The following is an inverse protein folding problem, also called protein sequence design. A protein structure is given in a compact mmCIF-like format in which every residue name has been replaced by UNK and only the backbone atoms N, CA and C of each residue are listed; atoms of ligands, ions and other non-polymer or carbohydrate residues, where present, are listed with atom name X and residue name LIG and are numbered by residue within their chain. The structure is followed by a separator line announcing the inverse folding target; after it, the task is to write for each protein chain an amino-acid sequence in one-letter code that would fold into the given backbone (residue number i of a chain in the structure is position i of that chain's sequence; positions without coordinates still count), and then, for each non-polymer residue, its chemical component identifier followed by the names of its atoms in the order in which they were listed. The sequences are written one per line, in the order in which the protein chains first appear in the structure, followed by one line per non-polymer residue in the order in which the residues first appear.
data_IF_028844176091
#
_entry.id   IF_028844176091
#
_cell.length_a   1.000
_cell.length_b   1.000
_cell.length_c   1.000
_cell.angle_alpha   90.00
_cell.angle_beta   90.00
_cell.angle_gamma   90.00
#
_symmetry.space_group_name_H-M   'P 1'
#
loop_
_entity.id
_entity.type
_entity.pdbx_description
1 polymer ?
#
# COMPACT_ATOMS: atom_id res chain seq x y z
N UNK A 1 5.10 -18.88 17.11
CA UNK A 1 5.87 -18.05 17.69
C UNK A 1 6.22 -18.37 19.18
N UNK A 2 4.86 -17.64 19.57
CA UNK A 2 5.04 -17.02 21.26
C UNK A 2 5.09 -18.34 22.37
N UNK A 3 4.53 -19.64 21.60
CA UNK A 3 4.45 -20.97 22.67
C UNK A 3 5.27 -21.49 21.84
N UNK A 4 6.25 -21.93 21.30
CA UNK A 4 7.27 -22.33 20.50
C UNK A 4 8.56 -22.01 20.24
N UNK A 5 8.82 -21.04 19.92
CA UNK A 5 10.00 -20.67 19.66
C UNK A 5 11.36 -20.85 20.45
N UNK A 6 10.56 -20.76 21.76
CA UNK A 6 11.66 -20.84 22.81
C UNK A 6 12.26 -22.34 22.53
N UNK A 7 11.48 -23.64 21.83
CA UNK A 7 11.73 -24.79 21.93
C UNK A 7 13.09 -25.04 20.60
N UNK A 8 13.43 -24.11 19.82
CA UNK A 8 13.98 -23.70 18.67
C UNK A 8 15.57 -22.66 18.75
N UNK A 9 15.45 -22.06 20.31
CA UNK A 9 16.62 -21.35 21.15
C UNK A 9 15.93 -19.90 20.95
N UNK A 10 15.29 -19.61 20.61
CA UNK A 10 14.46 -17.89 20.29
C UNK A 10 13.75 -17.55 21.35
N UNK A 11 13.97 -16.56 21.63
CA UNK A 11 13.20 -15.26 22.72
C UNK A 11 12.17 -15.43 22.24
N UNK A 12 10.80 -15.44 22.80
CA UNK A 12 9.81 -15.00 22.75
C UNK A 12 9.27 -13.40 22.70
N UNK A 13 9.61 -13.36 23.71
CA UNK A 13 10.09 -11.73 24.42
C UNK A 13 10.92 -10.35 23.84
N UNK A 14 11.19 -11.17 22.58
CA UNK A 14 12.29 -10.35 21.41
C UNK A 14 11.69 -10.79 20.49
N UNK A 15 10.46 -10.22 20.08
CA UNK A 15 10.03 -11.31 18.40
C UNK A 15 10.34 -10.31 17.70
N UNK A 16 10.99 -9.98 16.40
CA UNK A 16 10.92 -8.95 15.54
C UNK A 16 9.98 -9.46 14.16
N UNK A 17 9.29 -8.59 14.03
CA UNK A 17 8.62 -8.92 12.19
C UNK A 17 9.17 -7.82 11.06
N UNK A 18 9.36 -8.24 10.07
CA UNK A 18 9.78 -7.89 8.85
C UNK A 18 8.84 -8.18 7.88
N UNK A 19 9.03 -7.08 6.97
CA UNK A 19 8.24 -7.73 5.78
C UNK A 19 8.30 -6.61 5.07
N UNK A 20 8.39 -7.20 3.30
CA UNK A 20 8.20 -6.55 2.34
C UNK A 20 7.41 -6.15 1.29
N UNK A 21 7.41 -4.83 0.54
CA UNK A 21 5.64 -4.78 -0.19
C UNK A 21 4.68 -4.89 0.63
N UNK A 22 3.63 -5.79 0.07
CA UNK A 22 2.20 -6.44 1.11
C UNK A 22 2.92 -7.22 2.20
N UNK A 23 4.24 -7.43 2.13
CA UNK A 23 4.38 -7.86 3.76
C UNK A 23 4.72 -7.04 4.68
N UNK A 24 5.38 -5.79 4.34
CA UNK A 24 5.58 -4.84 5.03
C UNK A 24 4.05 -4.07 5.28
N UNK A 25 3.05 -3.93 4.67
CA UNK A 25 1.88 -3.77 4.88
C UNK A 25 1.21 -4.70 5.86
N UNK A 26 1.34 -6.01 5.73
CA UNK A 26 0.93 -6.62 6.88
C UNK A 26 1.87 -6.47 8.07
N UNK A 27 2.94 -5.87 8.19
CA UNK A 27 3.57 -5.37 9.60
C UNK A 27 2.54 -3.92 10.11
N UNK A 28 2.68 -3.29 9.19
CA UNK A 28 1.37 -2.18 9.30
C UNK A 28 0.14 -2.13 9.98
N UNK A 29 -0.26 -3.22 9.71
CA UNK A 29 -1.68 -3.79 10.11
C UNK A 29 -1.52 -4.45 11.19
N UNK A 30 -0.28 -5.44 11.59
CA UNK A 30 -0.14 -6.33 12.58
C UNK A 30 -0.04 -4.71 13.66
N UNK A 31 0.75 -3.73 13.64
CA UNK A 31 1.11 -2.69 14.41
C UNK A 31 -0.17 -2.24 15.30
N UNK A 32 -1.33 -1.91 13.75
CA UNK A 32 -2.65 -1.05 13.89
C UNK A 32 -3.89 -2.43 15.00
N UNK A 33 -3.56 -3.65 14.81
CA UNK A 33 -4.18 -4.55 15.64
C UNK A 33 -4.00 -4.27 17.32
N UNK A 34 -5.21 -4.07 17.90
CA UNK A 34 -4.88 -4.44 19.26
C UNK A 34 -4.92 -5.74 20.03
N UNK A 35 -5.16 -6.67 18.95
CA UNK A 35 -5.18 -8.23 19.33
C UNK A 35 -3.88 -8.91 19.12
N UNK A 36 -2.92 -7.95 18.39
CA UNK A 36 -1.60 -8.53 18.18
C UNK A 36 -0.67 -7.86 19.00
N UNK A 37 -1.26 -6.97 20.30
CA UNK A 37 -0.18 -6.30 21.22
C UNK A 37 0.32 -7.39 21.98
N UNK A 38 1.93 -7.39 22.37
CA UNK A 38 2.75 -8.10 22.65
C UNK A 38 2.74 -9.64 22.38
N UNK A 39 2.50 -9.58 20.76
CA UNK A 39 3.69 -10.91 20.21
C UNK A 39 4.37 -10.30 19.52
N UNK A 40 4.83 -9.18 19.05
CA UNK A 40 6.02 -8.60 18.55
C UNK A 40 6.33 -7.93 19.41
N UNK A 41 7.90 -6.91 19.44
CA UNK A 41 8.37 -6.52 20.14
C UNK A 41 9.55 -5.32 19.06
N UNK A 42 9.67 -5.44 17.79
CA UNK A 42 10.50 -4.67 16.92
C UNK A 42 9.80 -5.16 15.64
N UNK A 43 9.68 -3.89 14.53
CA UNK A 43 8.79 -4.26 13.66
C UNK A 43 10.48 -3.21 12.40
N UNK A 44 10.24 -3.86 11.22
CA UNK A 44 10.91 -3.29 10.04
C UNK A 44 10.01 -3.66 8.90
N UNK A 45 9.66 -2.67 8.21
CA UNK A 45 9.21 -2.04 7.03
C UNK A 45 9.51 -1.79 5.70
N UNK A 46 9.37 -3.05 4.74
CA UNK A 46 10.52 -2.36 3.51
C UNK A 46 9.46 -1.76 2.51
N UNK A 47 9.73 -1.05 1.67
CA UNK A 47 8.45 -0.46 0.60
C UNK A 47 7.34 -0.98 0.46
N UNK A 48 6.39 -1.19 1.91
CA UNK A 48 5.04 -1.73 2.33
C UNK A 48 4.41 -0.57 3.00
N UNK A 49 4.95 0.84 2.88
CA UNK A 49 4.20 1.70 3.87
C UNK A 49 2.61 2.49 3.66
N UNK A 50 1.91 1.75 4.47
CA UNK A 50 0.32 2.18 4.40
C UNK A 50 -0.09 2.69 5.18
N UNK A 51 -0.51 4.06 5.04
CA UNK A 51 -0.77 5.00 5.55
C UNK A 51 -2.67 4.72 6.11
N UNK A 52 -3.42 4.00 5.16
CA UNK A 52 -4.73 3.66 5.38
C UNK A 52 -5.62 2.61 5.09
N UNK A 53 -6.29 1.91 5.64
CA UNK A 53 -6.57 0.75 5.15
C UNK A 53 -8.04 0.80 4.47
N UNK A 54 -8.25 -0.53 3.58
CA UNK A 54 -9.31 0.43 2.80
C UNK A 54 -11.21 0.09 3.69
N UNK A 55 -11.97 0.48 3.33
CA UNK A 55 -13.21 1.03 4.16
C UNK A 55 -13.81 -0.39 3.73
N UNK A 56 -14.85 -0.43 4.35
CA UNK A 56 -15.88 -1.84 4.51
C UNK A 56 -16.95 -1.88 3.20
N UNK A 57 -16.79 -0.53 2.64
CA UNK A 57 -17.34 -0.20 1.21
C UNK A 57 -16.53 -0.55 0.41
N UNK A 58 -15.54 -0.40 0.27
CA UNK A 58 -14.38 -0.88 -1.20
C UNK A 58 -14.75 -2.48 -0.75
N UNK A 59 -14.55 -2.70 0.07
CA UNK A 59 -14.59 -5.18 0.55
C UNK A 59 -15.78 -5.25 -0.20
N UNK A 60 -17.02 -4.79 0.20
CA UNK A 60 -18.18 -4.91 -0.01
C UNK A 60 -18.44 -4.70 -1.34
N UNK A 61 -17.82 -4.06 -2.30
CA UNK A 61 -17.96 -3.43 -3.58
C UNK A 61 -17.40 -5.03 -4.62
N UNK A 62 -15.58 -5.21 -3.91
CA UNK A 62 -15.82 -6.24 -4.43
C UNK A 62 -16.33 -7.51 -4.37
N UNK A 63 -16.91 -7.74 -3.02
CA UNK A 63 -17.34 -9.19 -3.04
C UNK A 63 -18.94 -9.11 -3.42
N UNK A 64 -19.63 -8.15 -3.71
CA UNK A 64 -20.45 -7.65 -4.84
C UNK A 64 -20.63 -8.29 -6.16
N UNK A 65 -19.21 -7.86 -6.58
CA UNK A 65 -19.03 -7.98 -8.10
C UNK A 65 -18.55 -9.74 -8.28
N UNK A 66 -17.67 -10.40 -6.96
CA UNK A 66 -17.85 -11.61 -7.19
C UNK A 66 -18.73 -12.19 -7.16
N UNK A 67 -20.04 -12.49 -6.27
CA UNK A 67 -21.41 -12.94 -6.12
C UNK A 67 -21.93 -12.84 -7.55
N UNK A 68 -22.29 -11.08 -8.30
CA UNK A 68 -22.34 -11.02 -9.76
C UNK A 68 -21.74 -11.98 -10.70
N UNK A 69 -20.41 -12.39 -10.87
CA UNK A 69 -19.60 -12.96 -11.67
C UNK A 69 -19.53 -14.35 -11.64
N UNK A 70 -19.93 -15.24 -10.62
CA UNK A 70 -20.04 -16.46 -10.50
C UNK A 70 -21.77 -16.85 -10.79
N UNK A 71 -22.40 -15.66 -10.64
CA UNK A 71 -23.88 -16.15 -10.66
C UNK A 71 -24.55 -16.42 -9.42
N UNK A 72 -24.26 -15.96 -8.55
CA UNK A 72 -24.58 -16.32 -6.90
C UNK A 72 -25.49 -15.37 -6.30
N UNK A 73 -26.27 -15.75 -5.33
CA UNK A 73 -26.92 -14.38 -4.90
C UNK A 73 -25.85 -14.00 -3.22
N UNK A 74 -26.35 -12.56 -3.74
CA UNK A 74 -25.50 -12.34 -2.55
C UNK A 74 -25.85 -12.44 -1.28
N UNK A 75 -24.69 -12.63 -0.49
CA UNK A 75 -25.09 -13.20 1.25
C UNK A 75 -24.99 -14.87 0.98
N UNK A 76 -25.20 -15.59 -0.02
CA UNK A 76 -24.94 -17.01 -0.19
C UNK A 76 -23.61 -18.00 0.46
N UNK A 77 -23.25 -18.09 1.51
CA UNK A 77 -22.05 -18.33 2.07
C UNK A 77 -21.65 -19.96 1.51
N UNK A 78 -22.43 -20.60 1.50
CA UNK A 78 -22.51 -22.27 1.28
C UNK A 78 -21.94 -22.32 -0.24
N UNK A 79 -22.95 -21.55 -1.51
CA UNK A 79 -22.59 -21.29 -2.81
C UNK A 79 -21.12 -20.94 -3.14
N UNK A 80 -20.99 -19.56 -2.20
CA UNK A 80 -19.96 -19.18 -2.48
C UNK A 80 -18.44 -20.29 -1.98
N UNK A 81 -18.69 -21.18 -1.00
CA UNK A 81 -17.55 -21.81 -0.84
C UNK A 81 -17.84 -22.96 -1.62
N UNK A 82 -18.54 -23.51 -2.05
CA UNK A 82 -18.55 -24.75 -3.03
C UNK A 82 -18.11 -23.94 -4.82
N UNK A 83 -18.13 -22.60 -4.79
CA UNK A 83 -17.72 -22.16 -5.44
C UNK A 83 -16.15 -22.80 -6.06
N UNK A 84 -15.42 -22.91 -7.07
CA UNK A 84 -14.36 -23.52 -7.85
C UNK A 84 -13.13 -22.12 -7.24
N UNK A 85 -12.16 -22.55 -6.56
CA UNK A 85 -11.33 -21.60 -6.51
C UNK A 85 -10.76 -21.24 -7.53
N UNK A 86 -10.67 -21.30 -8.46
CA UNK A 86 -10.10 -20.62 -9.87
C UNK A 86 -11.14 -19.81 -10.44
N UNK A 87 -12.20 -19.70 -10.19
CA UNK A 87 -13.22 -18.64 -10.64
C UNK A 87 -13.01 -17.69 -9.60
N UNK A 88 -12.71 -17.78 -8.31
CA UNK A 88 -12.86 -16.75 -7.62
C UNK A 88 -11.27 -15.84 -7.80
N UNK A 89 -10.14 -16.71 -8.18
CA UNK A 89 -8.54 -16.28 -8.60
C UNK A 89 -8.74 -15.12 -9.84
N UNK A 90 -9.61 -16.43 -10.93
CA UNK A 90 -9.73 -14.98 -11.70
C UNK A 90 -10.48 -13.79 -11.45
N UNK A 91 -12.25 -14.02 -11.22
CA UNK A 91 -12.50 -12.59 -10.80
C UNK A 91 -11.45 -11.70 -10.32
N UNK A 92 -10.54 -12.01 -9.48
CA UNK A 92 -9.92 -11.00 -8.55
C UNK A 92 -8.63 -11.01 -9.61
N UNK A 93 -8.06 -11.53 -10.49
CA UNK A 93 -7.24 -10.88 -11.55
C UNK A 93 -7.81 -10.47 -12.39
N UNK A 94 -9.00 -10.50 -13.26
CA UNK A 94 -10.35 -9.71 -13.71
C UNK A 94 -9.72 -7.91 -13.38
N UNK A 95 -10.27 -8.03 -11.90
CA UNK A 95 -10.42 -6.78 -11.40
C UNK A 95 -9.07 -5.88 -11.05
N UNK A 96 -8.50 -6.73 -11.04
CA UNK A 96 -6.90 -6.12 -10.84
C UNK A 96 -5.80 -5.95 -12.37
N UNK A 97 -6.52 -6.48 -13.24
CA UNK A 97 -5.50 -6.34 -14.46
C UNK A 97 -6.42 -5.56 -15.74
N UNK A 98 -6.13 -4.32 -16.14
CA UNK A 98 -6.41 -3.17 -15.27
C UNK A 98 -7.84 -2.71 -15.47
N UNK A 99 -8.53 -2.14 -14.33
CA UNK A 99 -8.26 0.02 -14.16
C UNK A 99 -8.07 0.17 -13.15
N UNK A 100 -7.04 1.26 -12.53
CA UNK A 100 -7.41 1.94 -12.17
C UNK A 100 -8.94 2.06 -11.86
N UNK A 101 -9.51 2.49 -10.81
CA UNK A 101 -10.57 2.43 -10.36
C UNK A 101 -11.41 4.09 -10.20
N UNK A 102 -12.06 4.49 -10.34
CA UNK A 102 -12.30 6.13 -10.27
C UNK A 102 -11.77 6.84 -9.03
N UNK A 103 -11.53 5.90 -7.98
CA UNK A 103 -10.66 6.12 -7.03
C UNK A 103 -8.92 6.07 -6.91
N UNK A 104 -8.73 5.65 -7.81
CA UNK A 104 -7.32 5.26 -8.01
C UNK A 104 -6.27 4.30 -7.76
N UNK A 105 -7.09 3.74 -6.84
CA UNK A 105 -6.88 2.46 -6.45
C UNK A 105 -6.92 1.24 -6.72
N UNK A 106 -6.11 0.16 -7.37
CA UNK A 106 -5.94 -0.90 -8.02
C UNK A 106 -6.64 -1.95 -7.09
N UNK A 107 -7.53 -2.75 -7.65
CA UNK A 107 -8.77 -3.82 -6.74
C UNK A 107 -7.55 -4.84 -5.84
N UNK A 108 -6.31 -4.74 -6.39
CA UNK A 108 -4.83 -5.34 -5.58
C UNK A 108 -5.56 -4.61 -3.98
N UNK A 109 -4.97 -3.63 -3.84
CA UNK A 109 -5.13 -3.28 -2.96
C UNK A 109 -6.52 -3.21 -1.78
N UNK A 110 -7.75 -3.25 -3.39
CA UNK A 110 -8.97 -3.44 -2.43
C UNK A 110 -9.21 -4.58 -2.05
N UNK A 111 -8.68 -6.01 -2.14
CA UNK A 111 -7.98 -7.32 -1.76
C UNK A 111 -7.44 -6.83 -0.27
N UNK A 112 -7.50 -5.91 0.52
CA UNK A 112 -6.35 -5.71 1.22
C UNK A 112 -7.18 -5.37 2.85
N UNK A 113 -6.63 -5.31 3.85
CA UNK A 113 -7.04 -5.06 5.63
C UNK A 113 -8.46 -3.94 5.25
N UNK A 114 -9.05 -4.82 6.07
CA UNK A 114 -10.48 -3.72 5.98
C UNK A 114 -10.56 -2.99 7.36
N UNK A 115 -10.86 -1.51 7.73
CA UNK A 115 -11.46 -1.02 8.38
C UNK A 115 -12.66 -1.63 8.93
N UNK A 116 -12.95 -2.44 9.86
CA UNK A 116 -13.91 -3.71 10.25
C UNK A 116 -14.98 -2.99 11.25
N UNK A 117 -14.08 -2.04 12.25
CA UNK A 117 -14.21 -1.77 13.42
C UNK A 117 -14.41 -2.53 14.83
N UNK A 118 -13.57 -3.81 14.31
CA UNK A 118 -13.25 -4.76 15.28
C UNK A 118 -11.91 -4.77 15.67
N UNK A 119 -11.35 -5.66 14.81
CA UNK A 119 -9.71 -5.76 14.49
C UNK A 119 -8.68 -4.22 13.88
N UNK A 120 -9.48 -3.61 13.04
CA UNK A 120 -9.32 -2.40 12.74
C UNK A 120 -10.52 -1.30 12.89
N UNK A 121 -10.32 -0.49 14.05
CA UNK A 121 -11.18 0.66 14.24
C UNK A 121 -10.86 1.41 13.27
N UNK A 122 -10.06 2.16 12.72
CA UNK A 122 -9.61 3.16 12.09
C UNK A 122 -8.37 3.49 11.00
N UNK A 123 -8.02 4.70 10.95
CA UNK A 123 -6.56 4.70 10.12
C UNK A 123 -5.57 5.06 11.03
N UNK A 124 -5.01 4.25 11.61
CA UNK A 124 -4.59 4.23 12.83
C UNK A 124 -3.17 5.14 12.52
N UNK A 125 -2.83 5.00 11.17
CA UNK A 125 -1.12 5.69 10.43
C UNK A 125 -1.21 7.13 9.90
N UNK A 126 -2.62 7.37 9.69
CA UNK A 126 -3.33 8.90 8.87
C UNK A 126 -2.42 9.91 9.75
N UNK A 127 -3.50 9.66 10.84
CA UNK A 127 -2.95 10.82 12.16
C UNK A 127 -1.89 11.01 12.90
N UNK A 128 -1.48 9.45 13.65
CA UNK A 128 -0.54 9.49 14.20
C UNK A 128 -0.03 7.82 13.73
N UNK A 129 0.78 7.72 15.25
CA UNK A 129 1.38 6.11 15.65
C UNK A 129 0.03 5.32 15.97
N UNK A 130 -0.36 4.28 16.07
CA UNK A 130 -1.02 3.25 16.48
C UNK A 130 -0.98 3.09 17.90
N UNK A 131 -2.24 3.45 18.95
CA UNK A 131 -1.89 3.68 20.13
C UNK A 131 -1.44 1.82 20.49
N UNK A 132 -1.91 1.10 20.10
CA UNK A 132 -1.37 -0.46 20.38
C UNK A 132 0.18 -0.78 20.06
N UNK A 133 0.73 0.35 19.12
CA UNK A 133 2.26 -0.23 18.76
C UNK A 133 3.06 0.91 18.47
N UNK A 134 2.71 2.02 19.11
CA UNK A 134 3.44 3.38 19.22
C UNK A 134 4.41 3.38 20.27
N UNK A 135 4.80 2.59 20.80
CA UNK A 135 6.29 2.46 21.55
C UNK A 135 6.93 0.98 21.49
N UNK A 136 6.65 0.77 19.88
CA UNK A 136 7.56 -0.74 19.79
C UNK A 136 8.76 0.00 18.73
N UNK A 137 9.93 -0.18 18.62
CA UNK A 137 10.95 0.34 17.55
C UNK A 137 10.97 -0.12 16.74
N UNK A 138 10.77 0.61 15.47
CA UNK A 138 10.86 0.64 14.30
C UNK A 138 11.76 0.70 13.31
N UNK A 139 12.12 0.19 12.38
CA UNK A 139 13.05 0.65 11.12
C UNK A 139 11.65 0.61 9.74
N UNK A 140 11.61 1.48 8.90
CA UNK A 140 11.15 1.95 7.75
C UNK A 140 11.92 2.39 6.46
N UNK A 141 11.89 1.72 5.60
CA UNK A 141 12.52 2.66 4.12
C UNK A 141 11.72 1.81 3.06
N UNK A 142 12.31 2.79 1.59
CA UNK A 142 12.11 2.27 0.42
C UNK A 142 13.41 2.23 -0.36
N UNK A 143 13.24 1.92 -1.37
CA UNK A 143 14.14 1.53 -2.58
C UNK A 143 14.18 3.28 -3.55
N UNK A 144 14.88 3.63 -3.81
CA UNK A 144 14.77 4.76 -4.73
C UNK A 144 14.11 4.32 -5.69
N UNK A 145 13.98 3.65 -6.82
CA UNK A 145 13.15 2.91 -7.78
C UNK A 145 11.89 2.24 -7.73
N UNK A 146 11.11 1.98 -6.95
CA UNK A 146 10.31 1.29 -6.08
C UNK A 146 9.29 1.23 -7.28
N UNK A 147 8.95 2.12 -8.69
CA UNK A 147 8.07 1.83 -9.31
C UNK A 147 8.28 0.73 -10.75
N UNK A 148 9.78 0.91 -10.80
CA UNK A 148 10.54 0.06 -11.71
C UNK A 148 9.77 -1.43 -11.61
N UNK A 149 10.03 -2.04 -11.15
CA UNK A 149 9.42 -3.50 -10.74
C UNK A 149 7.78 -3.55 -10.54
N UNK A 150 7.28 -2.29 -10.98
CA UNK A 150 5.53 -2.94 -11.08
C UNK A 150 5.28 -2.59 -12.42
N UNK A 151 5.88 -1.54 -13.00
CA UNK A 151 6.07 -1.14 -14.51
C UNK A 151 5.62 -2.70 -15.37
N UNK A 152 7.14 -3.66 -15.35
CA UNK A 152 7.35 -4.73 -16.07
C UNK A 152 8.30 -4.01 -16.55
N UNK A 153 8.24 -2.99 -17.76
CA UNK A 153 8.64 -2.46 -18.54
C UNK A 153 8.22 -0.70 -18.67
N UNK A 154 9.16 0.34 -18.33
CA UNK A 154 8.45 1.30 -18.55
C UNK A 154 7.91 1.97 -19.91
N UNK A 155 6.50 2.24 -20.03
CA UNK A 155 5.90 1.93 -21.25
C UNK A 155 6.36 3.15 -22.21
N UNK A 156 6.74 2.67 -23.65
CA UNK A 156 6.95 3.37 -24.21
C UNK A 156 7.10 4.95 -24.92
N UNK A 157 5.24 5.21 -24.41
CA UNK A 157 4.98 6.37 -24.55
C UNK A 157 5.08 7.41 -23.46
N UNK A 158 5.90 6.46 -22.41
CA UNK A 158 6.91 7.78 -21.33
C UNK A 158 8.27 7.96 -21.39
N UNK A 159 8.80 7.26 -22.59
CA UNK A 159 9.70 7.47 -23.27
C UNK A 159 10.42 8.85 -24.38
N UNK A 160 8.83 9.22 -24.43
CA UNK A 160 8.63 10.23 -25.52
C UNK A 160 8.50 11.34 -25.19
N UNK A 161 9.16 12.29 -25.27
CA UNK A 161 9.88 13.77 -23.93
C UNK A 161 8.83 14.56 -24.46
N UNK A 162 8.27 15.25 -23.94
CA UNK A 162 7.67 16.33 -23.99
C UNK A 162 7.80 17.41 -22.60
N UNK A 163 7.53 18.56 -23.17
CA UNK A 163 7.91 20.29 -22.28
C UNK A 163 6.50 20.32 -21.99
N UNK A 164 5.27 19.74 -21.95
CA UNK A 164 4.21 20.17 -21.48
C UNK A 164 3.45 18.79 -20.30
N UNK A 165 3.94 19.73 -19.03
CA UNK A 165 3.67 19.07 -18.11
C UNK A 165 2.52 18.60 -17.24
N UNK A 166 1.29 18.86 -18.53
CA UNK A 166 -0.46 18.77 -18.26
C UNK A 166 -0.20 17.33 -18.86
N UNK A 167 0.63 17.18 -20.29
CA UNK A 167 0.57 15.53 -20.97
C UNK A 167 1.44 14.85 -20.28
N UNK A 168 2.63 14.95 -19.55
CA UNK A 168 3.05 14.21 -18.76
C UNK A 168 2.44 13.85 -17.41
N UNK A 169 1.83 15.16 -16.80
CA UNK A 169 0.89 14.25 -15.83
C UNK A 169 -0.24 13.24 -16.32
N UNK A 170 -1.08 13.65 -17.69
CA UNK A 170 -1.85 12.71 -17.67
C UNK A 170 -1.37 11.36 -18.13
N UNK A 171 0.17 11.38 -18.31
CA UNK A 171 0.68 9.61 -18.37
C UNK A 171 1.51 9.23 -17.27
N UNK A 172 1.76 10.18 -16.30
CA UNK A 172 2.51 9.43 -15.43
C UNK A 172 0.98 9.27 -13.90
N UNK A 173 -0.16 9.81 -14.14
CA UNK A 173 -1.22 9.22 -13.13
C UNK A 173 -1.27 7.40 -13.14
N UNK A 174 -1.20 7.56 -14.48
CA UNK A 174 -1.07 5.75 -14.77
C UNK A 174 -0.15 4.68 -14.07
N UNK A 175 0.96 5.42 -13.49
CA UNK A 175 1.64 5.18 -13.16
C UNK A 175 1.62 5.00 -11.01
N UNK A 176 0.91 5.62 -10.93
CA UNK A 176 0.67 6.30 -9.11
C UNK A 176 -0.36 4.99 -8.85
N UNK A 177 0.11 4.01 -9.13
CA UNK A 177 -0.28 2.74 -8.72
C UNK A 177 -0.33 2.41 -7.36
N UNK A 178 -0.42 3.12 -6.46
CA UNK A 178 -0.66 2.85 -4.20
C UNK A 178 -0.80 3.93 -3.93
N UNK A 179 -1.24 5.30 -4.89
CA UNK A 179 -1.87 6.38 -4.19
C UNK A 179 -2.59 6.98 -5.45
N UNK A 180 -3.81 7.35 -4.88
CA UNK A 180 -4.24 8.00 -5.92
C UNK A 180 -4.08 9.45 -5.95
N UNK A 181 -3.67 10.03 -6.84
CA UNK A 181 -3.52 11.86 -7.01
C UNK A 181 -4.49 12.20 -8.56
N UNK A 182 -4.73 13.01 -8.43
CA UNK A 182 -5.35 13.77 -9.70
C UNK A 182 -4.57 14.49 -10.66
N UNK A 183 -4.36 14.30 -12.12
CA UNK A 183 -3.52 15.19 -13.33
C UNK A 183 -3.38 16.74 -12.37
N UNK A 184 -4.26 16.79 -12.04
CA UNK A 184 -3.97 18.98 -11.74
C UNK A 184 -3.07 18.70 -10.30
N UNK A 185 -2.97 17.78 -9.44
CA UNK A 185 -2.35 17.40 -8.62
C UNK A 185 -0.84 17.73 -8.54
N UNK A 186 -0.67 16.71 -9.99
CA UNK A 186 0.62 16.30 -10.74
C UNK A 186 1.44 17.67 -11.25
N UNK A 187 0.64 18.63 -11.83
CA UNK A 187 1.14 19.13 -12.68
C UNK A 187 2.10 20.24 -11.91
N UNK A 188 1.67 21.24 -11.06
CA UNK A 188 2.62 21.66 -9.43
C UNK A 188 4.08 20.93 -9.41
N UNK A 189 3.71 19.88 -9.20
CA UNK A 189 4.57 18.87 -8.70
C UNK A 189 5.86 18.90 -9.44
N UNK A 190 5.29 18.29 -10.43
CA UNK A 190 6.07 17.97 -12.07
C UNK A 190 7.33 19.12 -12.46
N UNK A 191 6.24 20.40 -12.20
CA UNK A 191 7.23 21.72 -12.11
C UNK A 191 8.25 21.81 -11.42
N UNK A 192 8.44 21.42 -10.24
CA UNK A 192 8.95 21.55 -9.26
C UNK A 192 10.41 20.71 -9.35
N UNK A 193 9.91 19.02 -9.69
CA UNK A 193 10.96 18.45 -9.28
C UNK A 193 11.56 18.57 -11.25
N UNK A 194 11.04 19.45 -12.03
CA UNK A 194 11.85 19.84 -13.20
C UNK A 194 12.90 21.05 -12.97
N UNK A 195 12.74 21.97 -12.21
CA UNK A 195 13.25 22.68 -11.37
C UNK A 195 14.16 22.58 -10.79
N UNK A 196 14.17 21.52 -9.64
CA UNK A 196 15.42 21.02 -8.75
C UNK A 196 16.27 20.16 -9.20
N UNK A 197 15.48 19.42 -10.25
CA UNK A 197 16.74 18.76 -11.00
C UNK A 197 16.42 18.58 -12.84
N UNK A 198 16.85 19.93 -13.26
CA UNK A 198 16.99 20.30 -14.30
C UNK A 198 17.45 18.71 -15.28
N UNK A 199 18.42 18.35 -14.90
CA UNK A 199 19.34 17.53 -15.50
C UNK A 199 18.66 16.26 -15.67
N UNK A 200 17.90 15.81 -14.73
CA UNK A 200 17.21 14.50 -15.19
C UNK A 200 16.29 13.82 -16.18
N UNK A 201 16.75 12.81 -17.07
CA UNK A 201 15.88 12.52 -18.07
C UNK A 201 14.52 12.68 -17.68
N UNK A 202 13.33 12.69 -18.44
CA UNK A 202 11.71 12.10 -17.94
C UNK A 202 11.41 10.98 -17.77
N UNK A 203 11.93 10.08 -17.98
CA UNK A 203 12.56 8.49 -17.65
C UNK A 203 12.38 8.59 -16.17
N UNK A 204 13.50 9.38 -16.06
CA UNK A 204 13.84 9.29 -13.98
C UNK A 204 13.27 10.04 -13.25
N UNK A 205 12.63 11.24 -14.45
CA UNK A 205 11.39 12.18 -13.44
C UNK A 205 10.51 11.42 -13.34
N UNK A 206 9.55 10.59 -14.25
CA UNK A 206 8.69 9.66 -13.84
C UNK A 206 8.74 8.94 -12.84
N UNK A 207 10.06 7.92 -12.63
CA UNK A 207 10.12 7.00 -12.08
C UNK A 207 10.13 7.59 -9.73
N UNK A 208 11.03 8.68 -10.05
CA UNK A 208 11.13 9.70 -9.01
C UNK A 208 9.98 9.95 -7.95
N UNK A 209 8.96 10.50 -9.15
CA UNK A 209 7.45 11.13 -8.82
C UNK A 209 6.83 10.02 -8.48
N UNK A 210 6.94 8.79 -9.57
CA UNK A 210 5.65 8.31 -8.92
C UNK A 210 6.03 7.12 -7.55
N UNK A 211 7.40 7.16 -7.76
CA UNK A 211 8.00 6.16 -6.36
C UNK A 211 7.82 7.03 -5.18
N UNK A 212 8.19 8.49 -5.31
CA UNK A 212 7.47 9.80 -4.36
C UNK A 212 6.13 9.44 -3.34
N UNK A 213 5.39 9.68 -4.67
CA UNK A 213 4.02 9.62 -4.45
C UNK A 213 3.23 8.15 -3.39
N UNK A 214 4.33 7.08 -4.32
CA UNK A 214 3.56 5.88 -4.21
C UNK A 214 4.06 5.28 -2.84
N UNK A 215 5.16 5.89 -2.40
CA UNK A 215 5.88 5.08 -1.43
C UNK A 215 7.08 5.68 -0.34
N UNK A 216 7.87 6.46 -1.05
CA UNK A 216 8.47 7.24 -0.14
C UNK A 216 7.82 8.15 0.76
N UNK A 217 6.93 9.44 0.29
CA UNK A 217 6.07 10.20 0.96
C UNK A 217 5.64 9.59 1.72
N UNK A 218 4.72 8.46 1.89
CA UNK A 218 4.11 7.41 2.93
C UNK A 218 5.17 7.12 3.93
N UNK A 219 6.34 6.47 3.61
CA UNK A 219 6.85 6.04 4.77
C UNK A 219 7.83 7.10 5.61
N UNK A 220 8.02 8.07 4.87
CA UNK A 220 8.76 9.89 5.58
C UNK A 220 7.15 10.18 6.34
N UNK A 221 5.99 10.07 5.78
CA UNK A 221 5.16 10.46 7.55
C UNK A 221 4.70 9.37 8.17
N UNK A 222 5.44 8.15 7.94
CA UNK A 222 5.19 7.00 8.98
C UNK A 222 6.25 7.10 10.08
N UNK A 223 7.53 7.35 9.46
CA UNK A 223 8.41 7.42 10.50
C UNK A 223 8.29 8.94 11.13
N UNK A 224 7.54 9.86 10.97
CA UNK A 224 7.49 11.05 11.46
C UNK A 224 6.27 11.21 12.55
N UNK A 225 5.68 10.02 11.99
CA UNK A 225 3.93 9.93 13.09
C UNK A 225 4.39 8.68 14.08
N UNK A 226 5.85 7.89 13.91
CA UNK A 226 5.71 6.66 14.46
C UNK A 226 6.99 7.52 16.13
N UNK A 227 7.91 8.27 15.52
CA UNK A 227 8.46 9.01 16.40
C UNK A 227 7.26 9.65 17.77
N UNK A 228 6.93 9.16 18.68
CA UNK A 228 6.22 9.85 20.09
C UNK A 228 6.84 11.22 19.80
N UNK A 229 6.57 11.76 20.51
CA UNK A 229 6.46 13.74 21.01
C UNK A 229 8.10 14.05 21.21
N UNK A 230 8.68 13.03 21.76
CA UNK A 230 10.02 13.44 22.60
C UNK A 230 11.26 12.80 21.42
N UNK A 231 11.09 12.52 20.36
CA UNK A 231 12.31 12.11 19.36
C UNK A 231 12.41 12.63 18.17
N UNK A 232 12.58 14.06 18.26
CA UNK A 232 13.19 14.99 17.35
C UNK A 232 14.61 14.97 17.31
N UNK A 233 14.97 14.65 15.64
CA UNK A 233 17.01 15.06 16.05
C UNK A 233 17.16 16.52 15.36
#
# INVERSE_FOLDING_TARGET
MRENISSFGGDPDNVTIFGQSGGGAKVMTLMAMEEAKGLFHKAIVMSGSLLSSNTAEDASSVTAGLYSELGIREGDLEALQAAPARAIVRYVEKVTDPPLTPDGLTASLKCGPVIDGRILRGNSWADGAPESAGHIPMMIGTDLHETVGFAGFVPRDLEIPTADDLEFARRLVLYAIVSNVKVEELVPLIAEYRRAMPLLPQTELLLRITTDIGFWNSAVRQDRTGRGPGLRV
#
